data_IF_103179793539
#
_entry.id   IF_103179793539
#
_cell.length_a   1.000
_cell.length_b   1.000
_cell.length_c   1.000
_cell.angle_alpha   90.00
_cell.angle_beta   90.00
_cell.angle_gamma   90.00
#
_symmetry.space_group_name_H-M   'P 1'
#
loop_
_entity.id
_entity.type
_entity.pdbx_description
1 polymer ?
#
# COMPACT_ATOMS: atom_id res chain seq x y z
N UNK A 1 -14.66 2.90 8.89
CA UNK A 1 -13.88 3.07 7.67
C UNK A 1 -12.88 2.18 7.75
N UNK A 2 -12.59 1.60 6.90
CA UNK A 2 -11.18 1.19 6.58
C UNK A 2 -10.21 1.60 6.86
N UNK A 3 -8.61 1.37 7.26
CA UNK A 3 -8.05 2.65 7.67
C UNK A 3 -7.07 2.15 5.80
N UNK A 4 -6.53 3.03 5.76
CA UNK A 4 -5.17 2.88 4.70
C UNK A 4 -3.99 2.94 5.51
N UNK A 5 -2.70 2.36 4.41
CA UNK A 5 -1.44 1.60 5.01
C UNK A 5 -0.65 2.91 5.89
N UNK A 6 -1.03 4.57 5.43
CA UNK A 6 -0.27 5.40 6.15
C UNK A 6 -0.87 5.52 7.55
N UNK A 7 -2.64 5.57 7.47
CA UNK A 7 -3.31 5.93 8.90
C UNK A 7 -3.05 4.67 10.05
N UNK A 8 -2.97 3.40 9.12
CA UNK A 8 -2.36 2.61 9.54
C UNK A 8 -0.62 2.71 10.87
N UNK A 9 -0.03 2.76 9.91
CA UNK A 9 1.61 2.80 10.20
C UNK A 9 1.53 4.12 10.85
N UNK A 10 0.52 5.42 10.87
CA UNK A 10 1.18 6.89 10.89
C UNK A 10 2.60 7.29 10.36
N UNK A 11 2.78 6.96 9.05
CA UNK A 11 3.96 7.23 8.50
C UNK A 11 4.25 8.84 8.47
N UNK A 12 3.44 9.46 7.97
CA UNK A 12 3.20 11.06 7.83
C UNK A 12 3.27 11.38 6.48
N UNK A 13 3.65 9.99 5.71
CA UNK A 13 3.43 10.27 3.88
C UNK A 13 2.20 10.48 3.08
N UNK A 14 1.50 10.51 3.82
CA UNK A 14 0.24 10.78 2.95
C UNK A 14 0.26 12.03 2.16
N UNK A 15 -0.74 12.81 1.27
CA UNK A 15 -0.92 14.09 0.63
C UNK A 15 -0.88 14.62 2.22
N UNK A 16 0.11 15.93 2.45
CA UNK A 16 0.06 17.00 3.44
C UNK A 16 0.22 16.59 4.74
N UNK A 17 1.26 15.19 4.84
CA UNK A 17 1.43 14.74 5.95
C UNK A 17 2.89 15.32 6.48
N UNK A 18 3.33 15.33 7.37
CA UNK A 18 4.59 15.75 8.67
C UNK A 18 5.83 15.63 7.59
N UNK A 19 5.96 14.26 7.26
CA UNK A 19 7.32 13.55 6.82
C UNK A 19 7.16 13.55 5.29
N UNK A 20 6.52 14.44 4.35
CA UNK A 20 6.54 14.78 2.85
C UNK A 20 7.74 15.64 2.55
N UNK A 21 7.64 16.30 3.17
CA UNK A 21 9.21 17.16 3.07
C UNK A 21 10.30 17.07 3.20
N UNK A 22 10.44 16.08 4.11
CA UNK A 22 11.93 14.79 4.11
C UNK A 22 12.15 13.99 3.01
N UNK A 23 10.90 13.32 2.99
CA UNK A 23 10.26 11.78 2.51
C UNK A 23 9.79 11.73 1.22
N UNK A 24 9.35 12.42 0.27
CA UNK A 24 8.32 13.01 -0.19
C UNK A 24 7.26 12.26 0.36
N UNK A 25 6.04 12.36 -0.66
CA UNK A 25 4.98 11.90 -0.71
C UNK A 25 4.78 10.04 -1.08
N UNK A 26 4.22 9.47 0.05
CA UNK A 26 4.33 7.82 -0.42
C UNK A 26 3.30 7.49 -1.79
N UNK A 27 4.21 6.74 -2.50
CA UNK A 27 3.12 6.47 -3.48
C UNK A 27 2.29 5.69 -3.87
N UNK A 28 1.97 4.62 -3.47
CA UNK A 28 0.72 4.81 -2.42
C UNK A 28 -0.35 5.47 -2.05
N UNK A 29 -0.40 6.29 -1.43
CA UNK A 29 -1.36 7.27 -1.31
C UNK A 29 -1.35 8.52 -2.78
N UNK A 30 -0.43 8.07 -3.52
CA UNK A 30 -1.02 8.94 -5.04
C UNK A 30 -1.23 7.92 -6.01
N UNK A 31 -1.19 6.37 -6.04
CA UNK A 31 -1.52 5.87 -7.11
C UNK A 31 -2.53 5.51 -6.96
N UNK A 32 -3.47 6.16 -8.58
CA UNK A 32 -5.04 6.17 -8.23
C UNK A 32 -5.26 4.83 -9.02
N UNK A 33 -4.72 4.29 -9.74
CA UNK A 33 -5.59 3.06 -10.40
C UNK A 33 -6.13 1.92 -9.82
N UNK A 34 -5.70 1.69 -8.64
CA UNK A 34 -6.33 0.88 -7.60
C UNK A 34 -6.94 1.40 -6.21
N UNK A 35 -7.57 2.59 -6.41
CA UNK A 35 -8.49 3.54 -5.87
C UNK A 35 -10.12 2.93 -5.50
N UNK A 36 -10.71 2.92 -4.45
CA UNK A 36 -11.61 2.12 -4.04
C UNK A 36 -11.51 0.49 -3.59
N UNK A 37 -10.40 0.02 -4.20
CA UNK A 37 -9.94 -1.69 -3.72
C UNK A 37 -9.60 -1.79 -2.25
N UNK A 38 -10.45 -2.65 -1.70
CA UNK A 38 -10.49 -3.52 -1.07
C UNK A 38 -10.80 -2.30 0.87
N UNK A 39 -11.57 -1.27 -0.50
CA UNK A 39 -12.40 -0.44 0.33
C UNK A 39 -11.52 1.11 0.90
N UNK A 40 -10.10 0.87 0.22
CA UNK A 40 -9.14 2.14 0.38
C UNK A 40 -9.11 3.15 -0.29
N UNK A 41 -8.29 4.02 -0.24
CA UNK A 41 -8.27 5.23 -1.17
C UNK A 41 -6.77 4.93 -1.87
N UNK A 42 -6.79 5.40 -3.14
CA UNK A 42 -6.01 5.38 -3.83
C UNK A 42 -5.07 3.31 -4.02
N UNK A 43 -3.89 3.09 -4.23
CA UNK A 43 -3.57 2.34 -3.58
C UNK A 43 -3.29 1.58 -1.93
N UNK A 44 -3.90 3.13 -0.79
CA UNK A 44 -3.56 2.44 0.06
C UNK A 44 -4.24 1.52 0.83
N UNK A 45 -4.86 0.65 0.29
CA UNK A 45 -4.98 -0.75 1.03
C UNK A 45 -4.72 -1.88 0.06
N UNK A 46 -3.75 -1.45 -1.19
CA UNK A 46 -3.09 -2.05 -1.80
C UNK A 46 -1.57 -1.91 -2.04
N UNK A 47 -0.81 -1.37 -0.95
CA UNK A 47 -0.06 -0.53 -1.04
C UNK A 47 1.47 -1.33 -1.38
N UNK A 48 1.28 -2.56 -0.85
CA UNK A 48 2.23 -3.91 -1.26
C UNK A 48 2.34 -4.23 -2.78
N UNK A 49 1.46 -3.97 -3.73
CA UNK A 49 2.30 -3.88 -5.10
C UNK A 49 2.53 -2.23 -5.48
N UNK A 50 2.74 -1.57 -4.86
CA UNK A 50 3.33 -0.71 -5.45
C UNK A 50 4.53 0.04 -5.44
N UNK A 51 5.62 0.23 -6.37
CA UNK A 51 6.99 0.38 -5.64
C UNK A 51 6.86 1.55 -4.94
N UNK A 52 8.31 1.71 -4.57
CA UNK A 52 9.30 3.12 -3.83
C UNK A 52 8.74 3.28 -2.68
N UNK A 53 7.24 2.61 -2.33
CA UNK A 53 6.85 2.89 -0.71
C UNK A 53 8.13 2.36 0.03
N UNK A 54 7.97 3.03 1.36
CA UNK A 54 8.59 2.56 2.94
C UNK A 54 7.82 1.53 3.62
N UNK A 55 8.47 0.85 3.98
CA UNK A 55 8.33 -0.14 4.99
C UNK A 55 9.47 -0.45 5.99
N UNK A 56 9.15 -0.20 7.28
CA UNK A 56 10.00 0.19 8.21
C UNK A 56 11.31 0.76 8.09
N UNK A 57 11.00 1.79 7.50
CA UNK A 57 11.93 3.48 7.37
C UNK A 57 12.88 3.45 5.91
N UNK A 58 12.40 1.86 4.84
CA UNK A 58 13.49 1.87 4.14
C UNK A 58 12.24 1.44 2.54
N UNK A 59 12.84 2.37 1.51
CA UNK A 59 12.49 2.08 0.02
C UNK A 59 12.46 0.41 -0.34
N UNK A 60 11.09 0.22 -0.33
CA UNK A 60 11.03 -0.96 -1.09
C UNK A 60 11.26 -1.14 -3.05
N UNK A 61 12.49 -1.94 -3.34
CA UNK A 61 12.50 -2.54 -4.39
C UNK A 61 11.35 -2.70 -5.82
N UNK A 62 11.67 -3.76 -6.27
CA UNK A 62 10.73 -4.49 -7.00
C UNK A 62 9.85 -5.23 -6.51
N UNK A 63 8.37 -5.40 -7.08
CA UNK A 63 7.77 -6.18 -6.85
C UNK A 63 7.64 -7.76 -5.88
N UNK A 64 8.86 -8.17 -6.65
CA UNK A 64 9.11 -9.71 -6.02
C UNK A 64 9.56 -9.59 -4.70
N UNK A 65 10.93 -8.44 -4.43
CA UNK A 65 11.55 -8.27 -3.47
C UNK A 65 10.69 -7.99 -2.73
N UNK A 66 9.57 -6.76 -2.62
CA UNK A 66 8.38 -6.60 -1.67
C UNK A 66 7.28 -7.12 -0.94
N UNK A 67 6.63 -7.75 -1.71
CA UNK A 67 6.25 -8.86 -1.63
C UNK A 67 6.50 -9.39 -0.57
N UNK A 68 8.07 -10.51 -0.76
CA UNK A 68 8.17 -10.95 0.40
C UNK A 68 8.03 -10.21 2.08
N UNK A 69 8.56 -9.37 1.79
CA UNK A 69 8.36 -8.39 3.06
C UNK A 69 7.38 -7.98 3.44
N UNK A 70 6.30 -7.86 2.45
CA UNK A 70 5.05 -7.57 2.92
C UNK A 70 4.08 -9.12 3.48
N UNK A 71 4.69 -10.24 3.03
CA UNK A 71 3.66 -11.05 3.65
C UNK A 71 3.83 -11.49 5.20
N UNK A 72 5.15 -10.47 5.94
CA UNK A 72 5.13 -10.28 7.15
C UNK A 72 4.58 -9.11 7.83
N UNK A 73 4.16 -8.60 7.16
CA UNK A 73 3.18 -6.70 7.40
C UNK A 73 2.23 -7.30 7.79
N UNK A 74 2.26 -6.87 9.10
CA UNK A 74 0.91 -6.55 9.84
C UNK A 74 -0.45 -6.12 9.61
N UNK A 75 -0.18 -4.92 8.08
CA UNK A 75 -0.99 -4.09 7.61
C UNK A 75 -1.58 -5.19 6.69
N UNK A 76 -0.95 -5.60 5.66
CA UNK A 76 -1.34 -7.06 4.75
C UNK A 76 -2.20 -7.73 5.51
N UNK A 77 -1.70 -8.48 6.24
CA UNK A 77 -2.60 -9.59 6.82
C UNK A 77 -3.62 -8.96 7.42
N UNK A 78 -3.89 -7.68 7.99
CA UNK A 78 -4.99 -7.06 8.51
C UNK A 78 -6.18 -7.01 7.40
N UNK A 79 -5.53 -6.16 5.97
CA UNK A 79 -6.20 -6.31 5.13
C UNK A 79 -6.76 -7.61 4.75
N UNK A 80 -6.02 -8.80 4.51
CA UNK A 80 -6.17 -10.08 3.89
C UNK A 80 -7.73 -10.41 5.13
N UNK A 81 -7.56 -9.84 6.12
CA UNK A 81 -8.60 -10.97 7.37
C UNK A 81 -9.83 -10.04 7.36
N UNK A 82 -8.97 -8.76 6.77
CA UNK A 82 -10.72 -7.75 6.94
C UNK A 82 -11.60 -8.17 5.25
N UNK A 83 -10.96 -8.75 5.02
CA UNK A 83 -11.44 -9.28 3.21
C UNK A 83 -11.99 -10.07 2.81
N UNK A 84 -11.48 -11.45 4.21
CA UNK A 84 -11.55 -12.69 3.56
C UNK A 84 -11.52 -13.29 2.17
N UNK A 85 -12.89 -14.18 1.89
CA UNK A 85 -12.80 -14.35 0.44
C UNK A 85 -13.04 -13.60 -0.29
N UNK A 86 -13.29 -11.78 -0.64
CA UNK A 86 -13.30 -10.93 -0.96
C UNK A 86 -11.88 -10.42 -1.58
N UNK A 87 -10.72 -11.00 -0.76
CA UNK A 87 -9.34 -10.15 -0.99
C UNK A 87 -8.74 -10.24 -2.51
N UNK A 88 -8.41 -9.65 -3.30
CA UNK A 88 -8.20 -9.20 -4.73
C UNK A 88 -6.63 -9.84 -4.56
N UNK A 89 -6.04 -10.97 -5.34
CA UNK A 89 -5.17 -11.02 -5.28
C UNK A 89 -3.64 -10.17 -5.79
N UNK A 90 -2.93 -10.55 -5.76
CA UNK A 90 -1.81 -9.35 -6.09
C UNK A 90 -1.22 -9.58 -7.51
N UNK A 91 -1.28 -10.56 -8.17
CA UNK A 91 -1.57 -10.76 -9.70
C UNK A 91 -2.83 -9.85 -9.99
N UNK A 92 -3.93 -9.72 -9.86
CA UNK A 92 -4.70 -9.15 -10.37
C UNK A 92 -4.37 -7.54 -9.95
N UNK A 93 -3.68 -7.38 -9.10
CA UNK A 93 -3.62 -5.98 -8.37
C UNK A 93 -2.57 -5.53 -9.37
N UNK A 94 -1.74 -6.21 -10.09
CA UNK A 94 -0.35 -6.08 -10.93
C UNK A 94 -1.17 -5.84 -12.19
N UNK A 95 -1.63 -6.22 -13.07
CA UNK A 95 -2.92 -6.03 -14.17
C UNK A 95 -2.96 -5.19 -14.15
N UNK A 96 -3.65 -4.39 -12.77
CA UNK A 96 -4.34 -3.02 -12.94
C UNK A 96 -3.63 -1.86 -13.23
N UNK A 97 -2.18 -2.40 -12.79
CA UNK A 97 -0.91 -1.23 -12.96
C UNK A 97 -0.55 -1.47 -13.74
N UNK A 98 -0.36 -2.40 -14.93
CA UNK A 98 -0.23 -2.26 -16.23
C UNK A 98 -1.14 -1.70 -17.36
N UNK A 99 -2.26 -1.44 -16.59
CA UNK A 99 -2.65 -0.47 -17.61
C UNK A 99 -2.77 0.70 -17.63
#
# INVERSE_FOLDING_TARGET
MKKNCWEYKKCGREPGGEKVRELGICPAATEKRLDGIHGGKNAGRCCWVVAGTLCKGEVQGSFAKKFGNCQVCDFYELVKQEEGVKFILSANLLAKLSE
#
